data_IF_192368091591
#
_entry.id   IF_192368091591
#
_cell.length_a   1.000
_cell.length_b   1.000
_cell.length_c   1.000
_cell.angle_alpha   90.00
_cell.angle_beta   90.00
_cell.angle_gamma   90.00
#
_symmetry.space_group_name_H-M   'P 1'
#
loop_
_entity.id
_entity.type
_entity.pdbx_description
1 polymer ?
#
# COMPACT_ATOMS: atom_id res chain seq x y z
N UNK A 1 -10.91 -2.60 -27.73
CA UNK A 1 -9.91 -3.16 -26.67
C UNK A 1 -9.77 -2.22 -25.76
N UNK A 2 -9.62 -2.36 -24.16
CA UNK A 2 -9.62 -1.35 -22.85
C UNK A 2 -8.21 -0.72 -23.30
N UNK A 3 -8.28 0.08 -22.87
CA UNK A 3 -7.14 1.36 -22.48
C UNK A 3 -5.84 0.91 -22.20
N UNK A 4 -6.59 -0.07 -20.97
CA UNK A 4 -5.50 -0.71 -20.45
C UNK A 4 -4.33 -1.72 -20.80
N UNK A 5 -5.08 -2.73 -21.73
CA UNK A 5 -4.32 -3.92 -22.73
C UNK A 5 -4.06 -3.16 -23.86
N UNK A 6 -4.03 -1.66 -24.36
CA UNK A 6 -3.34 -1.12 -25.26
C UNK A 6 -2.30 -0.82 -24.34
N UNK A 7 -2.11 -0.17 -23.51
CA UNK A 7 -0.75 0.58 -23.00
C UNK A 7 -0.10 -0.48 -22.99
N UNK A 8 -0.22 -1.85 -22.25
CA UNK A 8 0.70 -2.90 -21.71
C UNK A 8 1.12 -3.61 -23.28
N UNK A 9 0.47 -3.34 -24.23
CA UNK A 9 0.98 -3.82 -25.16
C UNK A 9 1.79 -2.63 -26.04
N UNK A 10 1.29 -1.15 -26.11
CA UNK A 10 2.71 -0.79 -26.26
C UNK A 10 3.80 -0.24 -25.37
N UNK A 11 3.98 -0.70 -24.12
CA UNK A 11 4.96 -0.51 -23.82
C UNK A 11 5.73 -2.12 -24.10
N UNK A 12 5.04 -3.34 -24.69
CA UNK A 12 6.08 -4.50 -25.65
C UNK A 12 5.61 -5.27 -23.92
N UNK A 13 5.44 -5.32 -22.92
CA UNK A 13 5.43 -6.27 -21.65
C UNK A 13 6.90 -5.18 -20.71
N UNK A 14 7.30 -4.56 -21.24
CA UNK A 14 8.23 -3.71 -20.27
C UNK A 14 8.15 -2.83 -19.15
N UNK A 15 6.45 -2.50 -19.23
CA UNK A 15 5.80 -1.69 -17.91
C UNK A 15 6.35 -2.35 -16.84
N UNK A 16 7.25 -1.50 -16.42
CA UNK A 16 8.09 -1.75 -14.96
C UNK A 16 6.47 -1.13 -13.89
N UNK A 17 5.87 -0.21 -13.92
CA UNK A 17 5.43 0.25 -13.01
C UNK A 17 4.09 0.00 -13.34
N UNK A 18 2.92 -0.43 -12.79
CA UNK A 18 1.52 -0.45 -13.03
C UNK A 18 0.63 0.01 -11.81
N UNK A 19 -0.46 1.27 -12.12
CA UNK A 19 -0.89 1.44 -11.06
C UNK A 19 -2.42 1.09 -11.69
N UNK A 20 -3.45 0.06 -11.01
CA UNK A 20 -4.64 -0.33 -11.01
C UNK A 20 -5.68 0.67 -11.48
N UNK A 21 -6.81 0.77 -12.40
CA UNK A 21 -7.87 1.63 -11.80
C UNK A 21 -8.74 1.32 -11.14
N UNK A 22 -9.50 2.20 -10.53
CA UNK A 22 -10.38 1.67 -9.31
C UNK A 22 -11.33 0.53 -9.59
N UNK A 23 -11.68 0.40 -10.88
CA UNK A 23 -12.38 -0.99 -11.91
C UNK A 23 -11.64 -1.54 -12.25
N UNK A 24 -11.01 -2.89 -12.11
CA UNK A 24 -9.96 -3.79 -12.69
C UNK A 24 -11.18 -4.92 -12.61
N UNK A 25 -11.09 -5.55 -13.87
CA UNK A 25 -12.01 -6.68 -14.29
C UNK A 25 -10.95 -7.97 -14.07
N UNK A 26 -11.32 -9.20 -13.71
CA UNK A 26 -10.31 -10.42 -13.57
C UNK A 26 -9.22 -10.96 -15.04
N UNK A 27 -10.14 -10.37 -16.22
CA UNK A 27 -8.94 -11.05 -17.19
C UNK A 27 -8.43 -10.01 -17.76
N UNK A 28 -8.60 -8.70 -17.19
CA UNK A 28 -7.79 -7.23 -17.33
C UNK A 28 -6.71 -7.11 -16.10
N UNK A 29 -6.82 -7.79 -15.19
CA UNK A 29 -5.69 -8.62 -14.09
C UNK A 29 -5.02 -9.37 -14.25
N UNK A 30 -5.24 -10.48 -15.25
CA UNK A 30 -4.91 -11.71 -15.71
C UNK A 30 -4.41 -11.46 -17.09
N UNK A 31 -4.82 -10.23 -17.76
CA UNK A 31 -3.87 -10.00 -19.04
C UNK A 31 -2.65 -9.33 -18.48
N UNK A 32 -2.64 -8.44 -17.35
CA UNK A 32 -1.34 -7.58 -16.78
C UNK A 32 -0.54 -8.72 -16.36
N UNK A 33 -0.61 -9.90 -15.18
CA UNK A 33 0.12 -10.68 -15.13
C UNK A 33 0.72 -11.78 -15.90
N UNK A 34 0.28 -11.59 -17.43
CA UNK A 34 1.14 -12.59 -18.32
C UNK A 34 1.69 -11.80 -19.37
N UNK A 35 1.44 -10.75 -19.70
CA UNK A 35 1.96 -9.61 -20.34
C UNK A 35 3.46 -8.46 -19.98
N UNK A 36 2.94 -8.57 -18.12
CA UNK A 36 4.02 -7.68 -17.93
C UNK A 36 5.04 -8.22 -16.90
N UNK A 37 5.93 -9.18 -17.19
CA UNK A 37 6.94 -10.10 -16.27
C UNK A 37 8.17 -9.49 -15.68
N UNK A 38 7.91 -7.75 -16.42
CA UNK A 38 9.24 -7.00 -16.16
C UNK A 38 8.68 -6.10 -14.38
N UNK A 39 7.12 -6.04 -14.61
CA UNK A 39 6.94 -4.95 -13.28
C UNK A 39 7.93 -5.88 -12.07
N UNK A 40 8.04 -4.43 -11.89
CA UNK A 40 8.45 -4.01 -10.26
C UNK A 40 7.76 -2.87 -9.39
N UNK A 41 6.72 -2.44 -9.87
CA UNK A 41 5.63 -1.38 -8.74
C UNK A 41 4.29 -1.78 -8.81
N UNK A 42 3.26 -2.63 -8.13
CA UNK A 42 2.23 -2.35 -8.60
C UNK A 42 1.61 -1.63 -7.21
N UNK A 43 0.31 -0.86 -7.90
CA UNK A 43 -0.40 0.25 -7.10
C UNK A 43 -1.97 -0.63 -7.11
N UNK A 44 -2.53 -0.76 -5.88
CA UNK A 44 -4.04 -1.52 -5.93
C UNK A 44 -4.71 0.13 -5.47
N UNK A 45 -5.74 0.48 -6.44
CA UNK A 45 -6.63 1.93 -5.60
C UNK A 45 -7.62 1.42 -4.24
N UNK A 46 -7.94 2.54 -3.90
CA UNK A 46 -8.53 2.10 -2.29
C UNK A 46 -9.76 1.64 -2.60
N UNK A 47 -10.36 1.49 -3.55
CA UNK A 47 -12.05 0.88 -3.82
C UNK A 47 -12.28 0.27 -5.07
N UNK A 48 -13.65 -0.56 -4.82
CA UNK A 48 -14.57 -1.20 -5.66
C UNK A 48 -13.90 -2.14 -7.12
N UNK A 49 -12.84 -2.76 -6.57
CA UNK A 49 -12.67 -4.29 -7.28
C UNK A 49 -13.38 -4.93 -6.85
N UNK A 50 -14.15 -5.73 -7.77
CA UNK A 50 -14.86 -7.09 -8.08
C UNK A 50 -14.03 -8.20 -7.09
N UNK A 51 -15.39 -9.02 -6.39
CA UNK A 51 -14.84 -9.91 -5.13
C UNK A 51 -13.82 -10.86 -5.89
N UNK A 52 -14.45 -11.33 -7.17
CA UNK A 52 -14.02 -12.29 -7.86
C UNK A 52 -12.44 -12.04 -7.97
N UNK A 53 -12.17 -11.29 -8.66
CA UNK A 53 -10.90 -10.15 -8.90
C UNK A 53 -10.11 -9.91 -7.85
N UNK A 54 -10.46 -9.69 -6.87
CA UNK A 54 -9.87 -10.00 -5.57
C UNK A 54 -8.98 -11.15 -5.15
N UNK A 55 -10.03 -12.04 -4.97
CA UNK A 55 -9.65 -13.75 -4.47
C UNK A 55 -8.86 -13.87 -5.16
N UNK A 56 -8.50 -13.75 -6.44
CA UNK A 56 -7.55 -13.80 -7.58
C UNK A 56 -6.47 -13.54 -7.50
N UNK A 57 -6.27 -12.22 -7.05
CA UNK A 57 -4.86 -11.90 -6.82
C UNK A 57 -3.74 -12.54 -6.33
N UNK A 58 -3.75 -13.58 -5.11
CA UNK A 58 -2.57 -14.19 -4.55
C UNK A 58 -1.96 -15.09 -5.40
N UNK A 59 -3.36 -15.91 -6.56
CA UNK A 59 -2.65 -16.68 -7.29
C UNK A 59 -1.72 -15.99 -9.02
N UNK A 60 -2.14 -14.87 -9.12
CA UNK A 60 -1.71 -14.18 -10.01
C UNK A 60 0.01 -13.60 -9.47
N UNK A 61 -0.04 -13.65 -7.74
CA UNK A 61 1.80 -12.80 -8.11
C UNK A 61 2.57 -13.32 -8.25
N UNK A 62 2.68 -14.83 -8.46
CA UNK A 62 3.65 -15.75 -8.57
C UNK A 62 4.55 -15.49 -10.17
N UNK A 63 3.29 -14.56 -10.82
CA UNK A 63 3.95 -14.26 -12.69
C UNK A 63 5.16 -12.80 -12.28
N UNK A 64 4.74 -12.44 -10.78
CA UNK A 64 5.19 -10.75 -11.27
C UNK A 64 6.65 -11.15 -10.49
N UNK A 65 7.47 -11.86 -10.46
CA UNK A 65 9.08 -12.35 -10.09
C UNK A 65 9.59 -11.02 -9.52
N UNK A 66 9.67 -10.18 -10.65
CA UNK A 66 10.45 -8.71 -10.79
C UNK A 66 9.97 -7.78 -9.54
N UNK A 67 8.58 -7.86 -9.14
CA UNK A 67 7.91 -7.19 -8.00
C UNK A 67 9.00 -6.86 -6.92
N UNK A 68 9.05 -5.42 -6.81
CA UNK A 68 9.90 -4.69 -6.01
C UNK A 68 9.18 -4.21 -4.57
N UNK A 69 8.05 -3.20 -5.03
CA UNK A 69 7.06 -2.26 -4.32
C UNK A 69 5.47 -2.82 -4.81
N UNK A 70 4.79 -2.79 -3.42
CA UNK A 70 3.53 -3.02 -3.50
C UNK A 70 3.05 -1.36 -3.03
N UNK A 71 1.95 -0.69 -3.52
CA UNK A 71 1.13 0.41 -3.10
C UNK A 71 0.02 -0.23 -2.63
N UNK A 72 -0.92 0.16 -1.57
CA UNK A 72 -2.27 0.02 -1.13
C UNK A 72 -2.49 1.63 -0.97
N UNK A 73 -3.25 2.17 -1.89
CA UNK A 73 -4.20 3.67 -1.02
C UNK A 73 -5.09 2.99 -0.14
N UNK A 74 -5.84 2.05 0.01
CA UNK A 74 -6.58 2.06 1.23
C UNK A 74 -6.56 0.41 1.19
N UNK A 75 -6.21 -0.16 2.82
CA UNK A 75 -7.05 -1.58 3.01
C UNK A 75 -8.16 -1.89 2.72
N UNK A 76 -8.37 -2.16 1.71
CA UNK A 76 -10.15 -2.70 1.86
C UNK A 76 -10.39 -3.64 2.54
N UNK A 77 -12.09 -3.82 2.57
CA UNK A 77 -12.43 -4.91 3.28
C UNK A 77 -12.65 -5.91 2.32
N UNK A 78 -12.21 -6.55 2.40
CA UNK A 78 -11.85 -7.98 1.58
C UNK A 78 -10.62 -8.51 0.56
N UNK A 79 -9.98 -7.62 0.69
CA UNK A 79 -8.25 -8.03 0.48
C UNK A 79 -7.60 -9.20 1.12
N UNK A 80 -7.65 -10.13 0.20
CA UNK A 80 -6.67 -11.38 0.71
C UNK A 80 -4.88 -10.85 1.20
N UNK A 81 -5.21 -9.71 1.99
CA UNK A 81 -3.76 -9.11 2.16
C UNK A 81 -2.11 -9.83 2.70
N UNK A 82 -3.03 -10.66 3.50
CA UNK A 82 -2.29 -11.97 4.34
C UNK A 82 -1.08 -12.29 3.13
N UNK A 83 -2.57 -13.46 2.38
CA UNK A 83 -2.32 -14.00 1.54
C UNK A 83 -1.23 -13.60 0.46
N UNK A 84 -1.62 -12.36 -0.01
CA UNK A 84 -0.78 -11.56 -1.15
C UNK A 84 0.94 -11.88 -0.44
N UNK A 85 1.11 -11.05 0.74
CA UNK A 85 2.21 -10.85 1.26
C UNK A 85 3.07 -12.68 1.21
N UNK A 86 2.44 -12.90 1.85
CA UNK A 86 2.85 -14.67 1.60
C UNK A 86 2.91 -15.34 0.13
N UNK A 87 2.44 -14.90 -1.15
CA UNK A 87 2.75 -14.86 -2.13
C UNK A 87 4.19 -14.09 -2.80
N UNK A 88 4.04 -13.05 -1.88
CA UNK A 88 4.91 -12.10 -2.45
C UNK A 88 6.33 -12.43 -1.98
N UNK A 89 6.48 -12.94 -0.89
CA UNK A 89 7.63 -13.44 0.02
C UNK A 89 8.08 -14.84 -0.64
N UNK A 90 7.29 -15.18 -1.11
CA UNK A 90 7.69 -17.08 -1.61
C UNK A 90 8.29 -16.77 -3.71
N UNK A 91 7.64 -15.83 -3.89
CA UNK A 91 8.11 -15.65 -5.55
C UNK A 91 8.63 -14.34 -5.63
N UNK A 92 8.61 -13.21 -4.94
CA UNK A 92 9.76 -11.90 -5.67
C UNK A 92 10.14 -11.54 -4.82
N UNK A 93 11.83 -11.93 -5.38
CA UNK A 93 12.65 -12.24 -4.51
C UNK A 93 13.42 -10.86 -4.77
N UNK A 94 13.05 -9.82 -5.31
CA UNK A 94 13.68 -8.35 -4.95
C UNK A 94 13.03 -7.78 -4.50
N UNK A 95 11.86 -8.18 -3.88
CA UNK A 95 10.49 -7.53 -3.14
C UNK A 95 11.15 -6.71 -2.15
N UNK A 96 10.90 -5.09 -2.06
CA UNK A 96 11.73 -4.71 -0.97
C UNK A 96 10.97 -3.44 -0.59
N UNK A 97 9.90 -3.00 -0.70
CA UNK A 97 8.80 -2.22 -0.76
C UNK A 97 7.37 -2.07 -0.45
N UNK A 98 6.65 -1.82 0.71
CA UNK A 98 5.66 -1.28 0.70
C UNK A 98 5.06 -0.27 1.10
N UNK A 99 3.60 0.73 0.77
CA UNK A 99 3.47 1.67 0.97
C UNK A 99 2.15 1.11 1.51
N UNK A 100 1.21 2.04 2.34
CA UNK A 100 -0.16 1.92 2.60
C UNK A 100 -0.65 3.52 3.13
N UNK A 101 -1.42 3.99 2.17
CA UNK A 101 -2.33 5.41 2.54
C UNK A 101 -3.29 5.33 3.67
N UNK A 102 -3.84 4.10 3.98
CA UNK A 102 -5.14 4.26 4.45
C UNK A 102 -5.68 2.65 4.82
N UNK A 103 -6.37 2.86 6.37
CA UNK A 103 -6.59 1.15 6.73
C UNK A 103 -5.92 0.81 7.73
N UNK A 104 -6.36 -0.53 8.41
CA UNK A 104 -5.54 -0.97 9.81
C UNK A 104 -4.13 -1.94 9.88
N UNK A 105 -3.22 -1.62 10.05
CA UNK A 105 -1.83 -2.54 10.46
C UNK A 105 -1.90 -3.17 11.70
N UNK A 106 -3.25 -4.36 11.50
CA UNK A 106 -3.71 -5.24 12.90
C UNK A 106 -2.23 -6.41 12.72
N UNK A 107 -2.11 -6.89 13.78
CA UNK A 107 -1.49 -8.15 14.35
C UNK A 107 -1.26 -9.06 13.25
N UNK A 108 -2.41 -9.57 12.35
CA UNK A 108 -2.57 -10.56 11.40
C UNK A 108 -1.29 -10.23 10.20
N UNK A 109 -1.24 -9.04 9.93
CA UNK A 109 -0.42 -8.09 8.79
C UNK A 109 0.68 -8.05 9.56
N UNK A 110 1.08 -7.74 10.15
CA UNK A 110 2.34 -7.74 11.10
C UNK A 110 3.40 -9.08 10.89
N UNK A 111 2.49 -10.00 11.81
CA UNK A 111 2.72 -11.08 11.57
C UNK A 111 3.33 -11.88 9.95
N UNK A 112 2.11 -11.75 9.13
CA UNK A 112 2.85 -11.98 7.70
C UNK A 112 4.20 -11.37 7.26
N UNK A 113 4.26 -9.97 7.39
CA UNK A 113 5.12 -9.05 6.70
C UNK A 113 6.50 -9.25 7.59
N UNK A 114 6.48 -9.56 8.84
CA UNK A 114 7.69 -10.19 9.55
C UNK A 114 8.17 -11.11 9.10
N UNK A 115 7.20 -12.34 9.21
CA UNK A 115 7.55 -13.79 8.31
C UNK A 115 7.98 -13.69 7.42
N UNK A 116 7.63 -13.66 6.37
CA UNK A 116 7.44 -13.32 4.67
C UNK A 116 8.58 -11.92 4.04
N UNK A 117 8.32 -11.02 4.41
CA UNK A 117 9.26 -9.48 3.81
C UNK A 117 10.01 -9.22 5.33
N UNK A 118 11.28 -10.25 5.65
CA UNK A 118 12.14 -9.62 6.61
C UNK A 118 13.38 -9.07 6.39
N UNK A 119 13.60 -9.17 4.93
CA UNK A 119 14.26 -8.01 4.10
C UNK A 119 13.67 -6.81 3.56
N UNK A 120 12.65 -6.78 3.89
CA UNK A 120 12.00 -4.85 3.65
C UNK A 120 12.30 -3.88 4.03
N UNK A 121 13.27 -3.31 2.68
CA UNK A 121 13.83 -2.28 2.71
C UNK A 121 13.05 -0.91 2.91
N UNK A 122 11.94 -0.38 2.58
CA UNK A 122 11.04 0.58 2.69
C UNK A 122 9.31 0.42 3.15
N UNK A 123 8.93 0.81 3.84
CA UNK A 123 8.03 0.92 4.72
C UNK A 123 7.40 2.63 4.58
N UNK A 124 6.24 2.86 4.20
CA UNK A 124 5.48 3.88 4.14
C UNK A 124 4.21 3.76 4.80
N UNK A 125 3.97 4.06 5.97
CA UNK A 125 2.49 4.30 6.18
C UNK A 125 2.28 5.65 6.46
N UNK A 126 2.52 6.39 5.37
CA UNK A 126 1.89 7.90 6.05
C UNK A 126 0.48 7.69 5.39
N UNK A 127 -0.42 8.52 6.43
CA UNK A 127 -1.75 8.68 6.26
C UNK A 127 -1.90 9.95 4.64
N UNK A 128 -2.95 9.79 4.49
CA UNK A 128 -3.53 10.94 3.74
C UNK A 128 -4.72 11.82 4.51
N UNK A 129 -4.73 11.90 5.67
CA UNK A 129 -5.96 12.47 6.23
C UNK A 129 -6.05 13.91 6.18
N UNK A 130 -4.78 14.57 6.14
CA UNK A 130 -5.23 16.18 6.22
C UNK A 130 -6.37 16.23 4.05
N UNK A 131 -6.51 15.32 3.58
CA UNK A 131 -6.46 15.29 2.00
C UNK A 131 -8.29 14.56 1.77
N UNK A 132 -7.74 13.63 3.05
CA UNK A 132 -8.97 12.66 2.54
C UNK A 132 -9.52 12.00 3.82
N UNK A 133 -9.46 12.75 4.90
CA UNK A 133 -9.63 12.09 6.48
C UNK A 133 -9.33 10.47 6.28
N UNK A 134 -8.47 9.86 5.58
CA UNK A 134 -7.78 8.40 5.53
C UNK A 134 -6.71 8.35 6.13
N UNK A 135 -6.74 7.76 7.32
CA UNK A 135 -5.51 7.60 8.22
C UNK A 135 -5.11 6.33 8.28
N UNK A 136 -3.50 5.91 8.71
CA UNK A 136 -3.41 4.57 8.73
C UNK A 136 -3.55 4.05 10.28
N UNK A 137 -4.62 3.30 10.55
CA UNK A 137 -4.47 2.52 12.25
C UNK A 137 -3.25 1.82 12.89
N UNK A 138 -2.15 2.41 13.22
CA UNK A 138 -1.01 1.52 13.56
C UNK A 138 -0.57 1.55 15.26
N UNK A 139 -0.96 0.82 15.94
CA UNK A 139 -0.63 0.59 16.99
C UNK A 139 0.89 0.87 17.59
N UNK A 140 1.66 1.28 18.37
CA UNK A 140 2.67 1.47 18.53
C UNK A 140 3.37 -0.49 18.81
N UNK A 141 2.57 -1.01 19.58
CA UNK A 141 2.91 -2.62 19.69
C UNK A 141 3.36 -3.13 18.39
N UNK A 142 2.32 -2.40 17.32
CA UNK A 142 2.69 -3.04 15.92
C UNK A 142 3.98 -2.83 15.05
N UNK A 143 4.10 -1.29 15.53
CA UNK A 143 5.29 -0.78 14.96
C UNK A 143 6.34 -1.52 15.10
N UNK A 144 6.46 -1.86 16.71
CA UNK A 144 7.58 -2.15 17.36
C UNK A 144 8.06 -3.54 17.00
N UNK A 145 6.77 -4.61 16.81
CA UNK A 145 7.25 -5.87 15.99
C UNK A 145 7.99 -5.89 14.73
N UNK A 146 7.18 -4.65 13.95
CA UNK A 146 7.74 -4.40 12.87
C UNK A 146 9.20 -4.03 12.47
N UNK A 147 9.55 -3.46 13.72
CA UNK A 147 11.18 -3.13 13.72
C UNK A 147 12.04 -4.15 14.28
N UNK A 148 11.05 -5.15 14.89
CA UNK A 148 12.14 -6.32 15.31
C UNK A 148 12.04 -7.28 14.36
N UNK A 149 10.84 -7.44 13.45
CA UNK A 149 11.18 -8.32 12.47
C UNK A 149 12.01 -7.77 11.25
N UNK A 150 12.26 -6.87 11.00
CA UNK A 150 12.37 -6.39 9.45
C UNK A 150 13.81 -5.26 9.79
N UNK A 151 14.86 -6.27 9.90
CA UNK A 151 15.99 -5.32 10.28
C UNK A 151 17.04 -4.68 8.98
N UNK A 152 16.50 -4.57 7.83
CA UNK A 152 16.74 -4.21 7.01
C UNK A 152 16.25 -2.68 6.16
N UNK A 153 15.34 -2.33 6.98
CA UNK A 153 14.67 -1.17 6.61
C UNK A 153 15.69 0.03 6.72
N UNK A 154 16.02 0.72 5.16
CA UNK A 154 16.27 2.14 5.38
C UNK A 154 15.57 3.03 5.33
N UNK A 155 14.07 2.59 4.79
CA UNK A 155 13.40 3.73 5.11
C UNK A 155 11.86 3.37 6.02
N UNK A 156 11.42 4.29 6.59
CA UNK A 156 10.29 3.85 7.57
C UNK A 156 10.00 5.61 7.65
N UNK A 157 8.41 5.92 7.01
CA UNK A 157 7.60 7.04 7.05
C UNK A 157 6.42 6.11 7.71
N UNK A 158 5.94 7.46 8.69
CA UNK A 158 5.13 7.08 9.72
C UNK A 158 4.51 8.21 9.87
N UNK A 159 3.60 9.10 9.09
CA UNK A 159 3.06 10.05 9.22
C UNK A 159 1.17 9.91 9.53
N UNK A 160 0.75 10.80 10.49
CA UNK A 160 -0.88 10.99 10.35
C UNK A 160 -1.24 9.39 10.72
N UNK A 161 -0.61 8.21 11.50
CA UNK A 161 -0.71 7.32 12.03
C UNK A 161 -1.69 7.48 13.01
N UNK A 162 -2.76 7.23 13.51
CA UNK A 162 -3.56 6.92 14.80
C UNK A 162 -2.99 5.65 15.78
N UNK A 163 -3.23 6.04 16.73
CA UNK A 163 -2.87 5.43 18.11
C UNK A 163 -1.10 4.88 17.68
N UNK A 164 -0.40 5.86 17.32
CA UNK A 164 1.10 5.60 17.00
C UNK A 164 2.04 6.65 17.96
N UNK A 165 2.12 6.15 19.28
CA UNK A 165 3.25 6.97 19.43
C UNK A 165 4.98 7.27 19.59
N UNK A 166 5.55 7.83 19.01
CA UNK A 166 6.73 7.93 19.23
C UNK A 166 7.45 8.34 19.92
N UNK A 167 8.38 7.79 20.89
CA UNK A 167 8.69 7.98 22.01
C UNK A 167 10.43 7.01 22.14
N UNK A 168 10.69 7.60 23.13
CA UNK A 168 12.54 6.72 23.26
C UNK A 168 12.77 5.39 22.89
N UNK A 169 11.48 4.69 22.95
CA UNK A 169 11.80 3.24 22.62
C UNK A 169 11.54 2.72 21.43
N UNK A 170 10.54 3.69 20.93
CA UNK A 170 10.74 3.50 19.55
C UNK A 170 11.74 4.03 18.44
N UNK A 171 12.17 5.34 19.18
CA UNK A 171 13.18 5.74 18.54
C UNK A 171 14.70 5.04 18.36
N UNK A 172 15.06 4.15 20.14
CA UNK A 172 15.75 3.84 20.05
C UNK A 172 15.90 1.92 19.28
N UNK A 173 14.79 1.82 18.89
CA UNK A 173 14.62 0.47 18.07
C UNK A 173 14.33 0.58 16.75
N UNK A 174 13.98 1.83 16.10
CA UNK A 174 14.66 2.34 14.61
C UNK A 174 15.56 2.92 14.31
N UNK A 175 16.88 3.29 15.61
CA UNK A 175 18.26 3.89 15.18
C UNK A 175 19.00 3.31 14.67
N UNK A 176 18.90 2.26 13.61
CA UNK A 176 19.55 1.63 12.49
C UNK A 176 18.86 2.14 11.08
N UNK A 177 17.95 2.52 10.80
CA UNK A 177 17.33 3.22 10.09
C UNK A 177 17.45 4.83 9.73
N UNK A 178 18.30 4.53 8.15
CA UNK A 178 18.71 5.82 7.47
C UNK A 178 17.84 6.74 7.83
N UNK A 179 16.33 6.61 7.05
CA UNK A 179 15.86 7.54 6.84
C UNK A 179 14.17 7.29 7.43
N UNK A 180 14.66 7.80 8.43
CA UNK A 180 12.71 7.43 9.74
C UNK A 180 11.86 9.19 9.81
N UNK A 181 11.29 9.06 9.05
CA UNK A 181 10.06 10.12 8.65
C UNK A 181 9.19 10.03 9.79
N UNK A 182 8.64 10.70 10.59
CA UNK A 182 7.28 10.71 11.53
C UNK A 182 7.11 12.02 11.54
N UNK A 183 5.32 12.00 12.08
CA UNK A 183 4.76 12.98 12.23
C UNK A 183 3.79 12.99 13.43
N UNK A 184 3.57 13.66 14.37
CA UNK A 184 2.73 13.20 15.62
C UNK A 184 1.80 14.07 15.73
N UNK A 185 0.65 13.80 15.33
CA UNK A 185 -0.89 14.29 15.53
C UNK A 185 -1.26 14.73 16.85
N UNK A 186 -1.01 16.30 16.94
CA UNK A 186 -1.08 16.66 18.28
C UNK A 186 -2.50 16.74 18.33
N UNK A 187 -2.87 15.51 19.06
CA UNK A 187 -4.62 15.21 19.39
C UNK A 187 -5.47 15.14 18.58
N UNK A 188 -5.63 13.55 18.45
CA UNK A 188 -6.99 12.84 18.28
C UNK A 188 -7.94 12.13 18.97
N UNK A 189 -7.70 12.30 20.14
CA UNK A 189 -8.43 11.82 21.31
C UNK A 189 -10.13 11.48 21.20
N UNK A 190 -10.80 12.26 20.48
CA UNK A 190 -11.91 12.36 19.77
C UNK A 190 -12.48 11.69 18.70
N UNK A 191 -11.70 10.75 17.80
CA UNK A 191 -12.09 10.67 16.51
C UNK A 191 -12.44 9.23 16.16
N UNK A 192 -11.88 8.30 17.24
CA UNK A 192 -12.27 6.81 16.72
C UNK A 192 -12.28 6.48 18.48
N UNK A 193 -13.57 6.73 18.56
CA UNK A 193 -14.25 5.57 19.63
C UNK A 193 -14.41 4.49 18.83
N UNK A 194 -14.35 3.31 19.94
CA UNK A 194 -14.59 2.09 19.93
C UNK A 194 -15.60 1.36 18.87
N UNK A 195 -16.05 2.25 18.48
CA UNK A 195 -17.48 2.29 17.47
C UNK A 195 -17.29 1.99 16.55
N UNK A 196 -16.24 3.02 15.68
CA UNK A 196 -15.94 2.72 14.29
C UNK A 196 -15.25 1.15 13.54
N UNK A 197 -15.88 0.72 13.90
CA UNK A 197 -15.43 -1.18 13.39
C UNK A 197 -16.73 -1.36 12.45
N UNK A 198 -17.65 -0.82 12.59
CA UNK A 198 -19.21 -0.56 11.65
C UNK A 198 -19.08 0.30 10.40
N UNK A 199 -17.57 0.71 9.58
CA UNK A 199 -18.43 1.02 8.27
C UNK A 199 -18.61 -0.50 7.54
N UNK A 200 -19.65 -0.95 7.50
CA UNK A 200 -20.29 -1.35 6.72
C UNK A 200 -20.86 -0.34 5.52
N UNK A 201 -20.04 -0.82 4.23
CA UNK A 201 -20.01 -0.20 3.16
C UNK A 201 -21.87 -0.05 2.37
N UNK A 202 -22.47 0.09 3.63
CA UNK A 202 -23.88 0.43 3.68
C UNK A 202 -24.17 1.81 3.30
N UNK A 203 -23.70 2.59 2.45
CA UNK A 203 -24.27 4.81 2.67
C UNK A 203 -24.23 4.40 0.89
N UNK A 204 -25.28 3.84 0.33
CA UNK A 204 -26.23 4.52 -0.65
C UNK A 204 -27.09 5.71 -0.22
N UNK A 205 -26.81 7.10 -0.77
CA UNK A 205 -26.99 8.60 -0.89
C UNK A 205 -26.74 9.75 -0.61
N UNK A 206 -25.45 10.08 -1.02
CA UNK A 206 -25.25 11.49 -1.47
C UNK A 206 -24.95 11.87 -2.49
N UNK A 207 -25.80 12.56 -3.18
CA UNK A 207 -26.10 13.09 -4.45
C UNK A 207 -24.60 14.90 -4.49
N UNK A 208 -23.48 13.99 -4.50
CA UNK A 208 -22.32 15.28 -4.68
C UNK A 208 -21.08 13.93 -5.77
N UNK A 209 -21.35 14.99 -7.16
CA UNK A 209 -20.69 15.09 -8.29
C UNK A 209 -19.57 15.08 -7.59
N UNK A 210 -18.47 14.45 -7.09
CA UNK A 210 -16.96 14.83 -7.45
C UNK A 210 -16.45 14.85 -8.80
N UNK A 211 -16.04 15.88 -8.86
CA UNK A 211 -15.42 16.74 -10.28
C UNK A 211 -14.05 16.00 -10.05
N UNK A 212 -14.46 14.41 -10.90
CA UNK A 212 -12.87 13.48 -11.02
C UNK A 212 -11.67 14.37 -11.93
N UNK A 213 -12.12 15.66 -12.64
CA UNK A 213 -10.62 16.49 -12.85
C UNK A 213 -10.30 17.11 -12.34
N UNK A 214 -10.34 17.13 -10.41
CA UNK A 214 -9.63 17.90 -9.78
C UNK A 214 -8.95 16.74 -8.64
N UNK A 215 -8.87 15.30 -9.00
CA UNK A 215 -8.04 14.26 -8.45
C UNK A 215 -7.44 14.05 -9.18
N UNK A 216 -7.04 13.64 -10.72
CA UNK A 216 -5.92 13.72 -11.43
C UNK A 216 -4.59 15.11 -11.87
N UNK A 217 -4.98 16.02 -11.40
CA UNK A 217 -4.18 17.22 -11.32
C UNK A 217 -3.44 17.51 -9.99
N UNK A 218 -4.34 17.09 -8.87
CA UNK A 218 -3.83 16.94 -7.54
C UNK A 218 -2.23 15.62 -7.54
N UNK A 219 -2.82 14.44 -7.85
CA UNK A 219 -1.69 13.58 -8.15
C UNK A 219 -0.89 13.78 -9.32
N UNK A 220 -0.70 14.54 -9.65
CA UNK A 220 0.52 15.00 -10.65
C UNK A 220 1.40 15.45 -10.21
N UNK A 221 1.00 17.20 -9.14
CA UNK A 221 1.88 17.36 -8.38
C UNK A 221 2.13 17.34 -7.40
N UNK A 222 2.03 16.50 -6.30
CA UNK A 222 3.00 15.70 -5.58
C UNK A 222 3.38 14.30 -5.60
N UNK A 223 3.01 13.72 -7.05
CA UNK A 223 3.58 12.68 -7.23
C UNK A 223 5.36 13.05 -6.95
N UNK A 224 5.86 13.62 -7.72
CA UNK A 224 7.67 14.03 -8.00
C UNK A 224 7.96 14.02 -6.29
N UNK A 225 7.13 14.18 -5.39
CA UNK A 225 7.47 14.37 -3.84
C UNK A 225 7.79 12.63 -3.72
N UNK A 226 6.24 11.96 -3.81
CA UNK A 226 6.58 10.40 -3.25
C UNK A 226 7.57 9.62 -4.23
N UNK A 227 7.70 10.02 -5.68
CA UNK A 227 8.41 9.36 -6.16
C UNK A 227 10.22 9.52 -6.26
N UNK A 228 10.67 10.29 -5.40
CA UNK A 228 12.00 10.51 -4.98
C UNK A 228 12.71 9.62 -4.32
N UNK A 229 11.84 8.31 -4.08
CA UNK A 229 12.64 7.06 -3.22
C UNK A 229 12.84 5.60 -4.35
N UNK A 230 12.42 5.98 -5.47
CA UNK A 230 12.73 5.25 -6.28
C UNK A 230 14.26 5.56 -6.60
N UNK A 231 15.28 4.73 -6.52
CA UNK A 231 16.48 4.77 -7.30
C UNK A 231 16.54 5.22 -8.67
N UNK A 232 17.34 6.62 -8.88
CA UNK A 232 17.36 7.14 -9.91
C UNK A 232 17.91 6.57 -11.24
N UNK A 233 18.21 5.31 -10.81
CA UNK A 233 19.23 4.27 -11.55
C UNK A 233 19.11 2.89 -11.44
N UNK A 234 17.60 2.38 -11.92
CA UNK A 234 17.71 0.93 -12.08
C UNK A 234 16.27 0.37 -13.38
#
# INVERSE_FOLDING_TARGET
MGLLKLLVKLGNGSSVHVILPDRIAYDELVYISDNCPALKFLSFPGSNIPKQTIDSIPSLVCKWKNLEHLHLEYISHGLPLPKIIEEIGRHCKNFTGISVNGGPIGDEMVSVIVTWLPKLRTLDLSGIFEVLNIGVYLPKKNLLKILEGCKELDVLAVRECSQLKIDDEVLKQASYIKNFKYEVLDDFSDFYSDDYYDFGLDYYGYDGYYDYDDFTNYLEDDWDDWVTYLPEDM
#
